data_IF_646452793407
#
_entry.id   IF_646452793407
#
_cell.length_a   1.000
_cell.length_b   1.000
_cell.length_c   1.000
_cell.angle_alpha   90.00
_cell.angle_beta   90.00
_cell.angle_gamma   90.00
#
_symmetry.space_group_name_H-M   'P 1'
#
loop_
_entity.id
_entity.type
_entity.pdbx_description
1 polymer ?
#
# COMPACT_ATOMS: atom_id res chain seq x y z
N UNK A 1 8.75 -1.49 -15.70
CA UNK A 1 7.91 -0.40 -14.62
C UNK A 1 6.94 -1.31 -13.89
N UNK A 2 6.07 -3.42 -13.88
CA UNK A 2 5.47 -3.51 -13.71
C UNK A 2 5.95 -4.50 -12.29
N UNK A 3 7.09 -4.53 -11.47
CA UNK A 3 7.54 -5.62 -10.90
C UNK A 3 7.37 -4.99 -9.42
N UNK A 4 7.09 -3.99 -9.01
CA UNK A 4 6.95 -3.49 -7.25
C UNK A 4 5.44 -3.30 -7.02
N UNK A 5 4.81 -3.25 -7.83
CA UNK A 5 3.01 -2.87 -8.03
C UNK A 5 2.60 -3.79 -6.85
N UNK A 6 2.77 -5.34 -7.38
CA UNK A 6 2.35 -6.22 -6.76
C UNK A 6 2.61 -6.49 -5.31
N UNK A 7 4.00 -6.46 -4.77
CA UNK A 7 4.59 -6.26 -3.36
C UNK A 7 3.61 -5.25 -2.68
N UNK A 8 3.57 -3.90 -3.57
CA UNK A 8 2.73 -3.12 -2.59
C UNK A 8 1.27 -3.53 -2.16
N UNK A 9 0.66 -4.11 -2.85
CA UNK A 9 -0.57 -4.58 -3.01
C UNK A 9 -0.70 -5.85 -1.71
N UNK A 10 0.25 -6.41 -1.84
CA UNK A 10 0.07 -7.95 -0.82
C UNK A 10 0.51 -7.27 0.19
N UNK A 11 1.67 -5.83 0.42
CA UNK A 11 2.42 -4.91 1.97
C UNK A 11 0.30 -4.57 2.48
N UNK A 12 -0.39 -3.97 1.47
CA UNK A 12 -1.64 -2.69 2.11
C UNK A 12 -2.64 -3.88 2.47
N UNK A 13 -2.76 -4.98 1.99
CA UNK A 13 -3.43 -6.01 2.27
C UNK A 13 -3.04 -6.88 3.84
N UNK A 14 -2.01 -7.26 3.76
CA UNK A 14 -1.31 -7.62 5.42
C UNK A 14 -1.75 -6.92 6.18
N UNK A 15 -0.51 -5.74 5.77
CA UNK A 15 -0.75 -4.44 6.78
C UNK A 15 -2.42 -4.29 7.68
N UNK A 16 -3.69 -4.04 6.77
CA UNK A 16 -4.87 -3.69 6.97
C UNK A 16 -5.55 -4.42 7.35
N UNK A 17 -5.29 -6.04 7.42
CA UNK A 17 -5.32 -7.11 7.88
C UNK A 17 -5.25 -7.54 9.28
N UNK A 18 -3.80 -7.11 9.26
CA UNK A 18 -2.95 -7.32 10.82
C UNK A 18 -3.29 -6.20 11.84
N UNK A 19 -3.86 -5.53 11.49
CA UNK A 19 -3.56 -3.73 12.09
C UNK A 19 -5.26 -3.41 12.30
N UNK A 20 -6.29 -3.80 11.19
CA UNK A 20 -7.44 -3.45 11.26
C UNK A 20 -7.40 -2.19 10.28
N UNK A 21 -8.71 -1.28 10.66
CA UNK A 21 -9.04 -0.01 9.67
C UNK A 21 -8.25 1.03 10.20
N UNK A 22 -7.46 1.38 9.35
CA UNK A 22 -6.31 2.85 9.52
C UNK A 22 -6.56 3.36 8.58
N UNK A 23 -6.10 4.85 9.25
CA UNK A 23 -6.57 6.17 8.63
C UNK A 23 -5.17 6.51 7.56
N UNK A 24 -5.38 7.19 6.01
CA UNK A 24 -4.02 7.21 5.31
C UNK A 24 -2.76 7.96 6.06
N UNK A 25 -2.87 8.63 7.23
CA UNK A 25 -1.77 9.35 7.77
C UNK A 25 -0.86 7.93 8.39
N UNK A 26 -1.43 6.90 8.98
CA UNK A 26 -1.04 5.93 9.66
C UNK A 26 -0.50 5.22 8.79
N UNK A 27 -1.39 4.70 7.46
CA UNK A 27 -0.73 4.03 5.91
C UNK A 27 0.40 4.66 5.76
N UNK A 28 0.62 5.85 5.54
CA UNK A 28 2.08 6.58 5.18
C UNK A 28 2.93 6.66 5.97
N UNK A 29 2.69 7.09 7.65
CA UNK A 29 3.98 5.72 8.47
C UNK A 29 4.48 5.01 8.44
N UNK A 30 3.78 3.51 7.90
CA UNK A 30 3.96 2.30 7.82
C UNK A 30 4.84 2.02 6.57
N UNK A 31 4.10 2.98 5.47
CA UNK A 31 4.48 2.81 4.53
C UNK A 31 6.55 2.93 3.96
N UNK A 32 6.61 3.77 4.71
CA UNK A 32 8.25 5.32 5.01
C UNK A 32 8.93 4.22 5.26
N UNK A 33 8.84 3.03 6.06
CA UNK A 33 9.27 1.77 6.65
C UNK A 33 8.98 0.83 6.41
N UNK A 34 8.23 0.21 5.41
CA UNK A 34 8.09 -1.00 4.85
C UNK A 34 9.13 -1.32 3.86
N UNK A 35 9.60 -2.74 3.81
CA UNK A 35 10.57 -3.18 3.12
C UNK A 35 10.18 -3.36 1.03
N UNK A 36 9.04 -2.52 1.06
CA UNK A 36 8.20 -2.55 -0.24
C UNK A 36 8.43 -1.35 -0.62
N UNK A 37 9.09 -0.27 -0.01
CA UNK A 37 9.16 0.98 -0.23
C UNK A 37 10.55 1.02 -0.45
N UNK A 38 11.52 0.70 -1.73
CA UNK A 38 12.50 0.48 -1.51
C UNK A 38 13.40 2.03 -1.51
N UNK A 39 12.93 3.26 -1.88
CA UNK A 39 13.17 4.86 -2.25
C UNK A 39 13.03 5.31 -1.00
N UNK A 40 12.17 5.03 -0.21
CA UNK A 40 11.50 5.56 1.20
C UNK A 40 10.97 6.62 1.31
N UNK A 41 10.19 6.97 -0.34
CA UNK A 41 9.38 7.90 -0.39
C UNK A 41 8.06 7.64 0.19
N UNK A 42 7.39 8.94 0.32
CA UNK A 42 6.00 9.36 1.13
C UNK A 42 4.81 8.41 0.05
N UNK A 43 3.92 7.75 0.32
CA UNK A 43 2.64 7.48 -0.37
C UNK A 43 1.85 8.41 -1.03
N UNK A 44 1.68 9.12 -2.13
CA UNK A 44 1.09 9.92 -2.67
C UNK A 44 -0.50 9.93 -2.61
N UNK A 45 -1.58 9.99 -2.05
CA UNK A 45 -3.25 9.41 -1.77
C UNK A 45 -3.44 9.33 -3.17
N UNK A 46 -3.12 10.13 -4.51
CA UNK A 46 -3.58 9.04 -5.45
C UNK A 46 -3.07 7.86 -5.89
N UNK A 47 -1.66 7.94 -5.47
CA UNK A 47 -1.31 6.19 -5.78
C UNK A 47 -1.89 5.31 -4.86
N UNK A 48 -2.03 5.76 -3.38
CA UNK A 48 -2.70 5.10 -2.68
C UNK A 48 -4.29 4.67 -3.01
N UNK A 49 -4.63 5.97 -3.60
CA UNK A 49 -6.27 5.10 -4.29
C UNK A 49 -6.18 3.83 -5.16
N UNK A 50 -5.14 4.21 -6.19
CA UNK A 50 -5.08 3.57 -7.30
C UNK A 50 -4.50 2.28 -7.18
N UNK A 51 -3.81 1.92 -5.89
CA UNK A 51 -3.47 0.71 -5.03
C UNK A 51 -4.83 -0.10 -4.65
N UNK A 52 -5.83 0.74 -4.21
CA UNK A 52 -7.12 0.27 -3.87
C UNK A 52 -7.94 0.25 -5.04
N UNK A 53 -8.06 0.85 -6.11
CA UNK A 53 -8.84 0.51 -7.27
C UNK A 53 -8.22 -1.23 -8.02
N UNK A 54 -6.70 -0.89 -8.02
CA UNK A 54 -6.35 -2.44 -8.38
C UNK A 54 -6.74 -3.27 -8.12
N UNK A 55 -6.26 -3.85 -6.40
CA UNK A 55 -6.62 -4.40 -5.08
C UNK A 55 -8.11 -4.95 -5.64
N UNK A 56 -9.11 -4.26 -5.78
CA UNK A 56 -10.47 -4.25 -6.00
C UNK A 56 -10.38 -4.90 -6.91
N UNK A 57 -9.69 -4.48 -8.40
CA UNK A 57 -10.17 -5.24 -9.78
C UNK A 57 -9.36 -6.46 -9.55
N UNK A 58 -8.74 -6.36 -8.70
CA UNK A 58 -7.88 -8.45 -8.91
C UNK A 58 -8.31 -9.17 -7.94
N UNK A 59 -8.67 -8.71 -6.93
CA UNK A 59 -9.14 -9.47 -5.87
C UNK A 59 -11.04 -9.84 -5.67
N UNK A 60 -11.36 -8.58 -5.99
CA UNK A 60 -12.77 -8.51 -6.02
C UNK A 60 -13.92 -9.32 -7.21
#
# INVERSE_FOLDING_TARGET
>A
MAKNYFKSYIWLLETLQSRGPLTLAQIRQLWRRSSVNELGIDLPARTFANHIEAISDIFG
#
